data_IF_935120943689
#
_entry.id   IF_935120943689
#
_cell.length_a   1.000
_cell.length_b   1.000
_cell.length_c   1.000
_cell.angle_alpha   90.00
_cell.angle_beta   90.00
_cell.angle_gamma   90.00
#
_symmetry.space_group_name_H-M   'P 1'
#
loop_
_entity.id
_entity.type
_entity.pdbx_description
1 polymer ?
#
# COMPACT_ATOMS: atom_id res chain seq x y z
N UNK A 1 -6.11 -5.34 -4.92
CA UNK A 1 -4.80 -5.12 -4.23
C UNK A 1 -4.10 -6.79 -4.35
N UNK A 2 -4.63 -7.74 -3.91
CA UNK A 2 -3.88 -9.05 -3.82
C UNK A 2 -3.53 -9.68 -5.09
N UNK A 3 -4.40 -9.26 -6.26
CA UNK A 3 -3.64 -9.65 -7.40
C UNK A 3 -2.13 -8.77 -7.77
N UNK A 4 -2.31 -7.65 -7.35
CA UNK A 4 -0.93 -7.28 -7.44
C UNK A 4 0.43 -7.77 -6.38
N UNK A 5 -0.45 -8.31 -5.48
CA UNK A 5 0.55 -8.40 -4.55
C UNK A 5 0.77 -10.26 -5.67
N UNK A 6 0.66 -10.66 -5.94
CA UNK A 6 0.38 -12.35 -6.34
C UNK A 6 1.04 -12.16 -7.68
N UNK A 7 1.04 -11.19 -8.08
CA UNK A 7 1.50 -10.94 -9.33
C UNK A 7 2.93 -10.69 -9.09
N UNK A 8 3.16 -9.62 -8.44
CA UNK A 8 4.89 -8.50 -8.51
C UNK A 8 5.75 -9.71 -7.54
N UNK A 9 4.61 -10.55 -6.03
CA UNK A 9 5.79 -11.50 -5.83
C UNK A 9 6.08 -12.58 -5.83
N UNK A 10 5.21 -12.86 -7.18
CA UNK A 10 4.96 -14.43 -7.38
C UNK A 10 4.91 -15.22 -6.27
N UNK A 11 3.81 -14.73 -5.40
CA UNK A 11 3.39 -15.88 -4.53
C UNK A 11 1.87 -16.02 -4.49
N UNK A 12 1.83 -17.32 -3.86
CA UNK A 12 -0.03 -17.72 -4.06
C UNK A 12 -0.49 -17.61 -2.92
N UNK A 13 -0.18 -17.55 -1.71
CA UNK A 13 -0.72 -17.67 -0.30
C UNK A 13 0.37 -16.95 0.71
N UNK A 14 -0.66 -15.85 1.29
CA UNK A 14 0.37 -14.92 2.32
C UNK A 14 -0.44 -14.46 2.78
N UNK A 15 -0.19 -13.78 4.00
CA UNK A 15 -1.02 -13.14 4.75
C UNK A 15 -0.24 -11.62 5.10
N UNK A 16 -1.63 -10.60 4.84
CA UNK A 16 -0.95 -9.32 5.32
C UNK A 16 -1.35 -9.26 6.50
N UNK A 17 -0.35 -8.10 7.95
CA UNK A 17 -0.40 -7.59 8.60
C UNK A 17 -0.06 -6.05 8.89
N UNK A 18 -1.31 -5.63 9.34
CA UNK A 18 -1.37 -4.26 9.01
C UNK A 18 -0.67 -3.25 10.41
N UNK A 19 -0.11 -2.60 10.18
CA UNK A 19 1.08 -1.68 10.73
C UNK A 19 0.37 -0.07 10.66
N UNK A 20 0.32 0.73 11.77
CA UNK A 20 0.24 2.08 11.50
C UNK A 20 1.38 2.99 12.08
N UNK A 21 1.55 4.02 11.53
CA UNK A 21 2.83 4.72 12.43
C UNK A 21 2.49 6.33 12.39
N UNK A 22 2.72 7.35 13.56
CA UNK A 22 2.04 8.67 13.44
C UNK A 22 3.55 9.67 12.77
N UNK A 23 3.24 10.23 12.09
CA UNK A 23 4.62 11.33 11.71
C UNK A 23 3.72 12.85 12.17
N UNK A 24 4.64 13.55 12.53
CA UNK A 24 4.15 15.13 12.81
C UNK A 24 4.07 15.87 11.12
N UNK A 25 2.94 16.34 11.17
CA UNK A 25 2.97 17.01 9.66
C UNK A 25 2.69 18.66 9.78
N UNK A 26 3.34 19.60 9.89
CA UNK A 26 2.67 20.90 10.12
C UNK A 26 1.71 20.81 11.51
N UNK A 27 2.16 20.74 12.30
CA UNK A 27 1.65 20.76 13.82
C UNK A 27 0.32 19.94 13.61
N UNK A 28 0.66 18.96 12.86
CA UNK A 28 -1.00 17.98 13.27
C UNK A 28 0.33 16.35 12.71
N UNK A 29 -0.86 15.71 13.54
CA UNK A 29 -0.36 14.08 13.81
C UNK A 29 -1.09 13.36 12.68
N UNK A 30 -0.55 12.57 11.25
CA UNK A 30 -0.95 12.13 10.42
C UNK A 30 -0.58 10.57 10.59
N UNK A 31 -1.75 9.53 10.37
CA UNK A 31 -1.56 8.49 10.65
C UNK A 31 -1.40 7.69 9.02
N UNK A 32 -0.28 6.84 8.93
CA UNK A 32 0.22 6.24 7.78
C UNK A 32 0.07 4.50 8.30
N UNK A 33 -0.78 4.00 7.63
CA UNK A 33 -0.86 2.65 7.37
C UNK A 33 -0.28 2.01 6.34
N UNK A 34 0.37 0.84 6.31
CA UNK A 34 0.77 -0.21 5.99
C UNK A 34 0.80 -1.26 6.01
N UNK A 35 0.67 -2.58 5.41
CA UNK A 35 0.45 -4.02 5.48
C UNK A 35 1.61 -4.54 5.42
N UNK A 36 2.17 -5.16 5.97
CA UNK A 36 3.11 -6.53 5.99
C UNK A 36 3.01 -7.77 5.12
N UNK A 37 3.50 -7.83 3.84
CA UNK A 37 3.41 -8.89 3.11
C UNK A 37 4.30 -10.42 3.40
N UNK A 38 3.71 -11.30 3.96
CA UNK A 38 4.15 -12.17 4.84
C UNK A 38 3.99 -13.39 4.23
N UNK A 39 4.72 -14.76 3.52
CA UNK A 39 4.33 -15.93 2.66
C UNK A 39 5.29 -16.60 3.59
N UNK A 40 5.67 -17.56 3.62
CA UNK A 40 5.72 -18.63 4.01
C UNK A 40 6.77 -18.32 5.55
N UNK A 41 6.26 -17.64 5.95
CA UNK A 41 6.80 -17.68 7.60
C UNK A 41 7.84 -16.58 7.37
N UNK A 42 8.05 -15.95 6.12
CA UNK A 42 9.55 -14.54 5.75
C UNK A 42 8.46 -13.60 5.21
N UNK A 43 9.47 -12.04 5.74
CA UNK A 43 8.47 -11.05 5.19
C UNK A 43 8.95 -11.27 3.73
N UNK A 44 7.98 -10.98 2.78
CA UNK A 44 8.47 -10.38 1.40
C UNK A 44 8.52 -8.88 1.33
N UNK A 45 7.52 -8.17 1.63
CA UNK A 45 7.84 -6.72 1.22
C UNK A 45 6.06 -5.94 2.09
N UNK A 46 6.11 -4.75 1.28
CA UNK A 46 5.15 -3.87 2.03
C UNK A 46 4.03 -3.45 1.22
N UNK A 47 2.96 -3.72 1.36
CA UNK A 47 1.88 -2.87 0.63
C UNK A 47 1.17 -1.34 1.77
N UNK A 48 1.29 -0.33 0.77
CA UNK A 48 0.72 0.90 0.93
C UNK A 48 -0.07 1.04 0.65
N UNK A 49 -0.89 2.10 1.01
CA UNK A 49 -2.29 2.20 0.17
C UNK A 49 -2.79 3.54 0.64
N UNK A 50 -2.77 4.52 -0.18
CA UNK A 50 -2.87 5.95 0.41
C UNK A 50 -3.96 6.70 -0.27
N UNK A 51 -4.34 7.75 0.04
CA UNK A 51 -5.32 8.49 -0.74
C UNK A 51 -4.77 9.94 -1.07
N UNK A 52 -4.90 10.35 -2.26
CA UNK A 52 -4.59 11.57 -2.86
C UNK A 52 -5.72 12.23 -3.32
N UNK A 53 -5.83 13.44 -2.65
CA UNK A 53 -6.70 14.41 -3.20
C UNK A 53 -6.42 14.78 -4.06
N UNK A 54 -7.58 15.21 -5.41
CA UNK A 54 -7.67 16.02 -6.63
C UNK A 54 -8.64 16.93 -6.28
N UNK A 55 -8.55 17.71 -7.51
CA UNK A 55 -9.46 18.45 -7.85
C UNK A 55 -11.08 18.50 -7.36
N UNK A 56 -11.69 17.33 -7.88
CA UNK A 56 -12.45 17.37 -7.29
C UNK A 56 -13.29 15.96 -6.47
N UNK A 57 -12.46 14.94 -6.35
CA UNK A 57 -12.33 14.12 -5.95
C UNK A 57 -11.07 13.24 -5.43
N UNK A 58 -10.86 12.31 -5.09
CA UNK A 58 -9.82 11.24 -4.55
C UNK A 58 -9.60 10.23 -4.77
N UNK A 59 -8.72 10.04 -4.90
CA UNK A 59 -8.36 8.59 -5.42
C UNK A 59 -7.10 7.74 -4.73
N UNK A 60 -7.35 6.36 -4.58
CA UNK A 60 -6.56 5.32 -3.65
C UNK A 60 -5.11 5.20 -4.39
N UNK A 61 -4.38 4.93 -4.16
CA UNK A 61 -3.10 4.52 -5.16
C UNK A 61 -2.58 3.49 -3.80
N UNK A 62 -1.88 2.39 -4.51
CA UNK A 62 -1.10 1.48 -4.05
C UNK A 62 0.17 0.96 -4.33
N UNK A 63 1.22 1.13 -3.31
CA UNK A 63 2.53 1.22 -3.48
C UNK A 63 2.91 0.07 -3.10
N UNK A 64 3.73 -1.01 -3.87
CA UNK A 64 4.13 -2.33 -3.43
C UNK A 64 5.47 -1.74 -3.20
N UNK A 65 6.75 -1.97 -1.95
CA UNK A 65 7.74 -2.12 -1.48
C UNK A 65 8.36 -3.85 -1.54
N UNK A 66 9.60 -4.09 -1.64
CA UNK A 66 9.65 -4.94 -1.64
C UNK A 66 10.71 -5.13 0.53
N UNK A 67 11.15 -6.23 0.73
CA UNK A 67 11.79 -6.40 2.08
C UNK A 67 12.58 -5.16 2.14
N UNK A 68 13.45 -4.81 1.46
CA UNK A 68 14.78 -3.72 1.52
C UNK A 68 13.61 -1.82 1.33
N UNK A 69 12.51 -1.99 1.25
CA UNK A 69 12.12 -0.79 1.17
C UNK A 69 12.14 -0.71 -0.44
N UNK A 70 12.25 -0.99 -1.15
CA UNK A 70 12.46 -0.55 -2.90
C UNK A 70 10.81 -1.06 -3.38
N UNK A 71 10.84 0.41 -4.30
CA UNK A 71 9.21 0.50 -4.48
C UNK A 71 9.28 -0.59 -5.71
N UNK A 72 8.45 -1.76 -5.88
CA UNK A 72 8.14 -2.51 -6.97
C UNK A 72 7.46 -2.13 -7.93
N UNK A 73 6.46 -1.48 -7.29
CA UNK A 73 4.99 -1.26 -8.13
C UNK A 73 4.44 -0.54 -7.34
N UNK A 74 3.66 0.66 -8.59
CA UNK A 74 2.75 1.32 -7.81
C UNK A 74 1.78 1.90 -8.93
N UNK A 75 0.42 1.99 -8.57
CA UNK A 75 -0.46 2.09 -9.49
C UNK A 75 -1.88 2.69 -8.41
N UNK A 76 -2.60 3.13 -9.66
CA UNK A 76 -3.61 3.75 -8.68
C UNK A 76 -4.78 2.94 -8.92
N UNK A 77 -5.65 2.39 -7.60
CA UNK A 77 -6.63 1.42 -7.37
C UNK A 77 -7.94 2.28 -8.00
N UNK A 78 -8.31 2.83 -7.57
CA UNK A 78 -9.64 3.55 -7.76
C UNK A 78 -9.67 4.82 -8.02
N UNK A 79 -10.43 4.86 -9.07
CA UNK A 79 -10.78 5.90 -9.64
C UNK A 79 -12.26 6.32 -9.72
N UNK A 80 -12.98 6.75 -9.14
CA UNK A 80 -14.20 6.99 -9.11
C UNK A 80 -14.89 8.02 -9.96
N UNK A 81 -15.18 7.45 -11.04
CA UNK A 81 -15.97 8.15 -11.66
C UNK A 81 -17.40 8.35 -12.32
N UNK A 82 -18.11 8.72 -11.36
CA UNK A 82 -19.21 8.71 -11.20
C UNK A 82 -19.74 9.33 -12.22
N UNK A 83 -19.87 9.10 -13.25
CA UNK A 83 -21.04 10.24 -13.98
C UNK A 83 -21.30 9.27 -14.98
#
# INVERSE_FOLDING_TARGET
MQKEIKSVFKIEIFNLEENSFEIPVNNFLQTITFQEIHAXNALKGYAFIGTAPSKTDSFEYLVLLDKDLVIVKAKVLVYREDY
#
